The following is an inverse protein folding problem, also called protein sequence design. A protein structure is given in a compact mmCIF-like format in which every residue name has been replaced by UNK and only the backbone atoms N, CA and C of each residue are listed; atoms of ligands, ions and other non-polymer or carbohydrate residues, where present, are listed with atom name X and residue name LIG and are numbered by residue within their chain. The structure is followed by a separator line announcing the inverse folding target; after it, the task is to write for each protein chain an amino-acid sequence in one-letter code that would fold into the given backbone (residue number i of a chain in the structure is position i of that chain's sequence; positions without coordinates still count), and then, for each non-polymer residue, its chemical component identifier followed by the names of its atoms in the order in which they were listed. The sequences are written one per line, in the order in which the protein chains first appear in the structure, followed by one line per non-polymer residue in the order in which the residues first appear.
data_IF_215738336093
#
_entry.id   IF_215738336093
#
_cell.length_a   1.000
_cell.length_b   1.000
_cell.length_c   1.000
_cell.angle_alpha   90.00
_cell.angle_beta   90.00
_cell.angle_gamma   90.00
#
_symmetry.space_group_name_H-M   'P 1'
#
loop_
_entity.id
_entity.type
_entity.pdbx_description
1 polymer ?
#
# COMPACT_ATOMS: atom_id res chain seq x y z
N UNK A 1 -38.08 -28.63 35.01
CA UNK A 1 -37.53 -28.14 33.64
C UNK A 1 -36.62 -26.48 34.36
N UNK A 2 -36.18 -26.10 34.63
CA UNK A 2 -35.43 -24.86 34.23
C UNK A 2 -34.55 -24.31 34.01
N UNK A 3 -33.49 -24.72 34.62
CA UNK A 3 -31.34 -24.59 35.09
C UNK A 3 -30.78 -24.74 34.00
N UNK A 4 -31.24 -26.03 32.83
CA UNK A 4 -30.32 -25.98 31.78
C UNK A 4 -30.68 -25.31 30.37
N UNK A 5 -32.49 -24.86 29.99
CA UNK A 5 -32.26 -23.32 29.30
C UNK A 5 -31.69 -22.29 29.23
N UNK A 6 -31.42 -21.81 30.60
CA UNK A 6 -30.57 -21.30 31.21
C UNK A 6 -29.41 -21.05 30.88
N UNK A 7 -28.62 -22.63 31.62
CA UNK A 7 -27.38 -22.29 30.73
C UNK A 7 -27.29 -22.51 29.22
N UNK A 8 -28.00 -23.09 28.88
CA UNK A 8 -27.95 -23.03 27.25
C UNK A 8 -28.07 -21.63 26.34
N UNK A 9 -28.50 -20.85 27.13
CA UNK A 9 -28.70 -19.22 26.69
C UNK A 9 -27.67 -18.88 27.54
N UNK A 10 -26.98 -18.94 28.46
CA UNK A 10 -25.87 -18.52 28.92
C UNK A 10 -24.49 -18.30 28.01
N UNK A 11 -24.13 -19.79 27.64
CA UNK A 11 -23.31 -20.41 27.05
C UNK A 11 -23.35 -19.77 25.33
N UNK A 12 -24.50 -19.54 24.36
CA UNK A 12 -25.09 -19.26 23.93
C UNK A 12 -24.93 -17.14 23.44
N UNK A 13 -24.51 -16.68 24.75
CA UNK A 13 -24.38 -15.40 24.85
C UNK A 13 -22.96 -15.15 25.37
N UNK A 14 -22.74 -15.99 25.84
CA UNK A 14 -20.90 -15.80 25.77
C UNK A 14 -20.19 -16.40 24.97
N UNK A 15 -20.67 -17.07 23.71
CA UNK A 15 -20.32 -17.40 22.04
C UNK A 15 -20.36 -16.12 21.32
N UNK A 16 -21.84 -15.30 21.58
CA UNK A 16 -21.97 -14.35 20.74
C UNK A 16 -21.09 -13.12 21.04
N UNK A 17 -20.91 -13.15 22.74
CA UNK A 17 -19.49 -11.95 23.09
C UNK A 17 -18.49 -12.30 22.80
N UNK A 18 -17.83 -13.61 22.58
CA UNK A 18 -16.85 -13.86 22.15
C UNK A 18 -16.58 -13.95 20.14
N UNK A 19 -17.57 -13.94 19.85
CA UNK A 19 -17.59 -13.58 18.68
C UNK A 19 -17.69 -12.06 18.12
N UNK A 20 -18.07 -11.45 18.64
CA UNK A 20 -17.80 -10.09 18.73
C UNK A 20 -16.53 -9.22 19.24
N UNK A 21 -16.09 -9.99 20.41
CA UNK A 21 -14.77 -9.76 20.68
C UNK A 21 -13.70 -10.16 19.99
N UNK A 22 -13.95 -11.11 19.01
CA UNK A 22 -12.84 -11.59 17.76
C UNK A 22 -13.12 -10.96 16.77
N UNK A 23 -14.73 -9.84 16.45
CA UNK A 23 -14.53 -8.82 15.39
C UNK A 23 -13.55 -7.56 15.95
N UNK A 24 -13.59 -7.29 17.17
CA UNK A 24 -13.24 -6.14 17.74
C UNK A 24 -11.58 -5.62 17.49
N UNK A 25 -10.78 -7.17 17.50
CA UNK A 25 -9.31 -6.78 17.57
C UNK A 25 -8.71 -6.90 16.18
N UNK A 26 -9.12 -7.29 15.06
CA UNK A 26 -7.94 -6.51 13.97
C UNK A 26 -7.64 -5.17 13.91
N UNK A 27 -8.11 -4.35 14.73
CA UNK A 27 -7.38 -3.13 15.13
C UNK A 27 -6.04 -3.19 15.76
N UNK A 28 -6.54 -3.85 16.78
CA UNK A 28 -4.66 -3.96 17.66
C UNK A 28 -4.26 -4.85 17.88
N UNK A 29 -4.54 -6.41 17.24
CA UNK A 29 -3.38 -7.30 16.20
C UNK A 29 -2.38 -6.48 15.58
N UNK A 30 -3.28 -5.41 14.50
CA UNK A 30 -1.83 -4.98 13.78
C UNK A 30 -1.26 -3.59 14.35
N UNK A 31 -1.37 -3.50 15.59
CA UNK A 31 -1.11 -2.45 15.74
C UNK A 31 0.61 -3.37 17.20
N UNK A 32 0.39 -4.53 17.76
CA UNK A 32 1.70 -4.74 18.76
C UNK A 32 2.60 -5.87 17.96
N UNK A 33 2.41 -6.33 16.43
CA UNK A 33 3.42 -7.36 15.92
C UNK A 33 4.46 -6.83 15.42
N UNK A 34 4.11 -6.06 14.36
CA UNK A 34 5.26 -5.15 13.39
C UNK A 34 5.52 -4.08 13.55
N UNK A 35 6.47 -4.09 14.64
CA UNK A 35 7.44 -2.75 14.81
C UNK A 35 8.46 -2.55 13.75
N UNK A 36 8.35 -3.60 12.85
CA UNK A 36 9.79 -3.97 12.01
C UNK A 36 8.52 -4.17 10.86
N UNK A 37 9.34 -3.57 9.38
CA UNK A 37 8.84 -3.73 8.05
C UNK A 37 7.59 -4.78 7.81
N UNK A 38 6.99 -4.12 7.29
CA UNK A 38 6.18 -4.62 6.36
C UNK A 38 6.57 -5.71 5.38
N UNK A 39 7.02 -6.62 5.72
CA UNK A 39 7.66 -7.71 4.38
C UNK A 39 6.86 -7.63 3.17
N UNK A 40 7.54 -7.10 2.64
CA UNK A 40 7.14 -7.11 1.06
C UNK A 40 5.97 -7.07 1.03
N UNK A 41 5.45 -7.09 -0.50
CA UNK A 41 4.73 -6.36 -1.51
C UNK A 41 3.26 -6.55 -1.19
N UNK A 42 2.83 -8.14 -0.76
CA UNK A 42 1.46 -8.62 -0.67
C UNK A 42 1.12 -8.20 0.48
N UNK A 43 2.06 -8.39 1.37
CA UNK A 43 1.47 -7.76 2.91
C UNK A 43 0.57 -6.28 3.15
N UNK A 44 1.42 -5.51 2.10
CA UNK A 44 1.95 -4.28 1.91
C UNK A 44 -0.23 -3.71 1.75
N UNK A 45 0.16 -4.60 0.17
CA UNK A 45 -1.18 -4.31 -0.50
C UNK A 45 -2.69 -4.56 -0.02
N UNK A 46 -2.32 -5.87 0.68
CA UNK A 46 -3.41 -6.04 1.78
C UNK A 46 -4.01 -5.11 2.93
N UNK A 47 -2.87 -4.88 3.38
CA UNK A 47 -2.72 -3.63 3.97
C UNK A 47 -3.21 -2.06 3.82
N UNK A 48 -2.79 -1.98 2.73
CA UNK A 48 -3.84 -0.90 2.11
C UNK A 48 -5.26 -0.71 1.74
N UNK A 49 -5.16 -1.96 1.06
CA UNK A 49 -6.80 -2.63 0.45
C UNK A 49 -7.50 -2.33 2.14
N UNK A 50 -7.52 -3.22 2.81
CA UNK A 50 -7.93 -3.34 3.91
C UNK A 50 -8.00 -1.71 4.84
N UNK A 51 -7.25 -0.63 4.80
CA UNK A 51 -7.13 0.50 5.18
C UNK A 51 -8.06 1.52 4.25
N UNK A 52 -8.47 1.20 3.08
CA UNK A 52 -9.63 1.68 2.53
C UNK A 52 -8.60 2.99 1.18
N UNK A 53 -7.21 2.50 1.12
CA UNK A 53 -6.67 3.48 0.15
C UNK A 53 -7.07 3.47 -1.05
N UNK A 54 -7.49 4.38 -1.81
CA UNK A 54 -7.97 4.31 -2.99
C UNK A 54 -6.85 4.33 -4.09
N UNK A 55 -5.85 4.87 -3.72
CA UNK A 55 -4.76 5.12 -4.26
C UNK A 55 -4.08 3.66 -4.42
N UNK A 56 -3.94 2.52 -4.59
CA UNK A 56 -3.55 1.28 -4.84
C UNK A 56 -3.94 0.44 -5.94
N UNK A 57 -3.45 -0.26 -6.39
CA UNK A 57 -4.14 -1.41 -7.64
C UNK A 57 -4.83 -2.09 -7.08
N UNK A 58 -6.20 -2.31 -7.49
CA UNK A 58 -6.63 -3.39 -6.92
C UNK A 58 -6.59 -4.64 -6.97
N UNK A 59 -6.04 -5.48 -5.40
CA UNK A 59 -4.91 -6.65 -5.35
C UNK A 59 -6.27 -7.35 -5.82
N UNK A 60 -5.99 -8.51 -6.79
CA UNK A 60 -6.60 -9.83 -7.57
C UNK A 60 -6.35 -11.31 -6.99
N UNK A 61 -5.00 -11.25 -6.37
CA UNK A 61 -4.40 -12.59 -5.98
C UNK A 61 -3.13 -12.86 -6.27
N UNK A 62 -2.94 -13.96 -4.93
CA UNK A 62 -1.01 -14.24 -5.40
C UNK A 62 -1.25 -15.67 -5.15
N UNK A 63 -0.58 -16.48 -5.84
CA UNK A 63 0.29 -17.67 -5.98
C UNK A 63 1.69 -17.67 -5.64
N UNK A 64 2.10 -19.04 -4.77
CA UNK A 64 3.16 -19.78 -4.24
C UNK A 64 3.56 -21.03 -5.30
N UNK A 65 4.92 -20.85 -5.82
CA UNK A 65 5.14 -22.32 -5.74
C UNK A 65 6.58 -22.63 -5.32
N UNK A 66 7.05 -23.71 -5.25
CA UNK A 66 8.50 -23.89 -5.02
C UNK A 66 9.19 -24.17 -6.29
N UNK A 67 10.49 -23.71 -6.36
CA UNK A 67 11.24 -23.94 -7.67
C UNK A 67 11.50 -25.18 -7.97
N UNK A 68 11.73 -26.17 -8.74
CA UNK A 68 12.32 -27.03 -9.11
C UNK A 68 13.80 -27.70 -9.16
N UNK A 69 14.11 -28.17 -9.10
CA UNK A 69 15.81 -28.16 -9.33
C UNK A 69 16.51 -28.06 -10.43
N UNK A 70 15.62 -27.60 -11.68
CA UNK A 70 15.92 -26.90 -12.71
C UNK A 70 15.37 -25.60 -13.55
N UNK A 71 15.23 -24.93 -12.12
CA UNK A 71 14.44 -23.55 -11.89
C UNK A 71 15.60 -22.49 -11.53
N UNK A 72 15.23 -21.22 -11.37
CA UNK A 72 16.49 -20.27 -11.25
C UNK A 72 17.50 -20.77 -9.70
N UNK A 73 16.45 -21.14 -9.24
CA UNK A 73 17.05 -21.36 -7.63
C UNK A 73 16.66 -22.29 -7.40
N UNK A 74 17.29 -23.87 -7.06
CA UNK A 74 16.88 -24.75 -6.57
C UNK A 74 16.08 -24.84 -5.38
N UNK A 75 14.92 -25.48 -4.86
CA UNK A 75 14.27 -25.39 -3.46
C UNK A 75 14.03 -24.05 -3.26
N UNK A 76 14.45 -22.72 -3.53
CA UNK A 76 13.63 -21.85 -3.80
C UNK A 76 11.79 -22.08 -3.78
N UNK A 77 11.45 -20.66 -4.10
CA UNK A 77 10.29 -20.40 -4.12
C UNK A 77 9.90 -19.27 -4.62
N UNK A 78 8.51 -18.90 -5.34
CA UNK A 78 8.12 -18.04 -6.20
C UNK A 78 7.21 -17.48 -5.66
N UNK A 79 6.91 -16.16 -5.85
CA UNK A 79 5.77 -15.57 -5.21
C UNK A 79 5.21 -14.59 -6.35
N UNK A 80 3.99 -14.69 -6.59
CA UNK A 80 3.70 -14.07 -7.86
C UNK A 80 2.76 -13.41 -7.28
N UNK A 81 2.24 -12.52 -7.62
CA UNK A 81 1.08 -11.06 -7.31
C UNK A 81 0.61 -10.36 -8.42
N UNK A 82 -0.90 -10.82 -8.79
CA UNK A 82 -1.44 -10.08 -9.52
C UNK A 82 -3.03 -8.60 -8.92
N UNK A 83 -2.33 -7.68 -9.55
CA UNK A 83 -3.35 -6.54 -9.47
C UNK A 83 -3.95 -6.52 -11.10
N UNK A 84 -4.82 -5.19 -10.65
CA UNK A 84 -5.65 -4.75 -12.03
C UNK A 84 -4.47 -4.13 -13.17
N UNK A 85 -4.76 -5.02 -13.98
CA UNK A 85 -4.16 -3.72 -15.39
C UNK A 85 -4.72 -2.74 -15.31
N UNK A 86 -3.50 -1.64 -15.54
CA UNK A 86 -4.29 0.17 -15.76
C UNK A 86 -3.75 0.61 -16.93
N UNK A 87 -3.64 2.17 -17.47
CA UNK A 87 -3.00 2.27 -18.18
C UNK A 87 -1.46 2.93 -17.77
N UNK A 88 -0.55 2.84 -18.58
CA UNK A 88 0.53 3.68 -18.37
C UNK A 88 0.27 5.22 -18.76
N UNK A 89 1.72 5.68 -18.29
CA UNK A 89 1.38 7.04 -18.21
C UNK A 89 1.36 7.45 -19.26
N UNK A 90 0.35 8.80 -19.61
CA UNK A 90 1.08 9.75 -20.86
C UNK A 90 1.51 11.57 -20.03
N UNK A 91 2.51 11.50 -20.92
CA UNK A 91 3.48 12.98 -20.67
C UNK A 91 2.89 14.16 -20.24
N UNK A 92 1.67 13.70 -21.25
CA UNK A 92 0.92 15.38 -21.31
C UNK A 92 -0.07 15.59 -19.91
N UNK A 93 0.01 13.81 -19.40
CA UNK A 93 -0.83 14.45 -17.88
C UNK A 93 -0.34 14.29 -16.83
N UNK A 94 1.00 15.03 -16.57
CA UNK A 94 1.93 15.77 -15.57
C UNK A 94 1.63 16.34 -14.75
N UNK A 95 0.63 17.27 -15.46
CA UNK A 95 0.08 18.41 -14.22
C UNK A 95 -1.40 17.98 -13.64
N UNK A 96 -1.59 17.31 -14.19
CA UNK A 96 -3.53 16.10 -13.17
C UNK A 96 -2.91 15.21 -12.41
N UNK A 97 -1.18 14.68 -12.27
CA UNK A 97 -1.13 13.57 -11.91
C UNK A 97 -0.34 14.27 -10.40
N UNK A 98 0.28 15.75 -10.68
CA UNK A 98 1.12 16.34 -9.41
C UNK A 98 0.22 16.66 -9.02
N UNK A 99 -1.90 17.30 -9.19
CA UNK A 99 -2.54 17.66 -8.20
C UNK A 99 -2.94 16.67 -7.53
N UNK A 100 -3.18 15.19 -7.43
CA UNK A 100 -3.24 14.34 -7.17
C UNK A 100 -2.34 13.43 -6.35
N UNK A 101 -0.97 13.81 -6.89
CA UNK A 101 0.30 12.99 -5.68
C UNK A 101 0.43 12.75 -4.37
N UNK A 102 0.76 13.82 -4.23
CA UNK A 102 0.65 14.04 -2.45
C UNK A 102 -0.71 13.26 -1.59
N UNK A 103 -1.68 13.31 -2.35
CA UNK A 103 -3.11 12.74 -1.59
C UNK A 103 -3.04 11.43 -1.75
N UNK A 104 -2.13 10.50 -3.35
CA UNK A 104 -2.09 9.36 -3.32
C UNK A 104 -1.00 8.51 -2.52
N UNK A 105 -0.22 9.44 -2.09
CA UNK A 105 1.38 9.12 -1.90
C UNK A 105 1.01 8.34 -0.13
N UNK A 106 0.23 9.68 0.59
CA UNK A 106 0.15 9.66 1.53
C UNK A 106 -1.36 8.59 2.07
N UNK A 107 -1.18 7.16 1.89
CA UNK A 107 -1.79 6.12 2.21
C UNK A 107 -1.43 5.79 3.55
N UNK A 108 -0.42 5.77 3.85
CA UNK A 108 0.01 5.02 5.51
C UNK A 108 1.34 3.99 5.05
N UNK A 109 1.39 4.34 3.87
CA UNK A 109 2.93 3.07 3.83
C UNK A 109 3.60 3.80 2.48
N UNK A 110 5.14 4.22 2.58
CA UNK A 110 5.51 4.77 1.85
C UNK A 110 5.80 3.63 0.56
N UNK A 111 6.06 3.78 -0.32
CA UNK A 111 6.62 3.08 -1.49
C UNK A 111 7.67 2.58 -1.31
N UNK A 112 8.60 1.89 -2.09
CA UNK A 112 9.69 1.19 -1.99
C UNK A 112 11.07 1.73 -3.20
N UNK A 113 10.01 2.20 -3.97
CA UNK A 113 10.54 2.87 -5.30
C UNK A 113 10.02 4.25 -5.50
N UNK A 114 11.07 5.44 -5.48
CA UNK A 114 10.31 6.27 -6.36
C UNK A 114 10.98 6.19 -7.99
N UNK A 115 9.75 6.27 -8.47
CA UNK A 115 9.79 5.70 -10.17
C UNK A 115 9.17 6.37 -10.68
N UNK A 116 8.70 7.37 -11.67
CA UNK A 116 8.02 7.23 -12.62
C UNK A 116 7.13 6.24 -13.23
N UNK A 117 7.32 4.97 -13.62
CA UNK A 117 6.87 3.93 -13.49
C UNK A 117 6.11 2.91 -12.68
N UNK A 118 6.04 3.71 -11.81
CA UNK A 118 5.49 3.25 -10.34
C UNK A 118 4.33 3.98 -10.03
N UNK A 119 4.05 5.30 -11.30
CA UNK A 119 2.78 5.86 -11.24
C UNK A 119 1.85 5.59 -12.03
N UNK A 120 0.69 5.42 -11.62
CA UNK A 120 -0.59 4.54 -12.96
C UNK A 120 -1.28 6.08 -12.71
N UNK A 121 -1.51 6.31 -14.01
CA UNK A 121 -2.94 7.71 -14.32
C UNK A 121 -3.96 6.89 -14.94
N UNK A 122 -5.20 6.42 -14.76
CA UNK A 122 -6.15 6.59 -15.94
C UNK A 122 -6.70 8.24 -16.26
N UNK A 123 -6.68 8.87 -17.42
CA UNK A 123 -6.92 9.74 -17.75
C UNK A 123 -8.59 9.83 -17.84
N UNK A 124 -9.21 8.71 -18.00
CA UNK A 124 -10.81 8.69 -18.18
C UNK A 124 -11.25 8.86 -17.02
N UNK A 125 -10.63 8.08 -16.03
CA UNK A 125 -11.50 8.71 -14.36
C UNK A 125 -10.71 9.45 -13.60
N UNK A 126 -9.59 9.59 -13.90
CA UNK A 126 -8.86 11.00 -13.39
C UNK A 126 -8.15 9.83 -12.22
N UNK A 127 -7.71 8.88 -12.36
CA UNK A 127 -7.54 8.02 -11.29
C UNK A 127 -6.20 7.73 -10.93
N UNK A 128 -5.51 8.30 -9.87
CA UNK A 128 -4.04 8.16 -9.51
C UNK A 128 -3.53 6.92 -8.63
N UNK A 129 -3.01 6.16 -9.11
CA UNK A 129 -2.63 4.67 -8.21
C UNK A 129 -1.22 4.75 -8.50
N UNK A 130 -0.81 4.48 -7.38
CA UNK A 130 1.45 3.52 -6.92
C UNK A 130 1.00 2.31 -6.51
N UNK A 131 2.44 1.64 -7.16
CA UNK A 131 2.54 -0.02 -6.85
C UNK A 131 3.88 0.97 -6.44
N UNK A 132 4.48 -0.52 -6.67
CA UNK A 132 5.68 -0.87 -6.13
C UNK A 132 6.48 -0.74 -4.38
N UNK A 133 5.57 -1.89 -3.78
CA UNK A 133 5.56 -1.56 -2.66
C UNK A 133 6.05 -2.39 -1.73
N UNK A 134 7.76 -3.52 -2.63
CA UNK A 134 8.09 -4.42 -2.18
C UNK A 134 8.84 -4.32 -1.32
N UNK A 135 9.05 -2.86 -1.01
CA UNK A 135 10.23 -2.30 -0.05
C UNK A 135 8.94 -1.33 1.25
N UNK A 136 8.19 -1.33 1.13
CA UNK A 136 7.42 -0.46 1.43
C UNK A 136 7.21 -0.32 2.94
N UNK A 137 7.36 1.18 3.49
CA UNK A 137 7.46 1.26 4.64
C UNK A 137 6.52 2.29 5.23
N UNK A 138 5.83 1.75 6.30
CA UNK A 138 4.72 2.60 7.17
C UNK A 138 5.29 3.72 7.41
N UNK A 139 4.38 4.94 6.59
CA UNK A 139 4.21 6.50 7.48
C UNK A 139 3.91 6.34 9.20
N UNK A 140 5.42 6.16 9.42
CA UNK A 140 4.87 6.38 11.14
C UNK A 140 4.91 7.84 11.15
N UNK A 141 3.79 8.88 12.23
CA UNK A 141 3.59 10.13 11.86
C UNK A 141 4.40 11.00 12.12
N UNK A 142 4.42 11.62 11.39
CA UNK A 142 5.26 12.74 11.48
C UNK A 142 6.69 12.67 10.19
N UNK A 143 6.17 12.34 9.30
CA UNK A 143 6.59 12.16 7.93
C UNK A 143 6.01 13.40 7.11
N UNK A 144 6.87 14.77 6.99
CA UNK A 144 6.64 16.06 7.08
C UNK A 144 6.70 16.08 5.45
N UNK A 145 5.77 16.73 5.21
CA UNK A 145 5.71 16.15 3.28
C UNK A 145 6.59 17.13 2.51
N UNK A 146 7.51 16.00 1.83
CA UNK A 146 8.59 16.48 0.69
C UNK A 146 8.83 17.18 -0.59
N UNK A 147 8.14 18.19 -1.19
CA UNK A 147 8.43 18.80 -2.25
C UNK A 147 9.16 17.76 -3.16
N UNK A 148 10.10 17.66 -2.49
CA UNK A 148 11.32 17.08 -3.58
C UNK A 148 10.90 15.26 -4.20
N UNK A 149 9.66 14.93 -3.47
CA UNK A 149 9.20 13.52 -4.19
C UNK A 149 8.53 13.99 -5.28
N UNK A 150 7.93 15.36 -5.75
CA UNK A 150 7.56 15.20 -7.61
C UNK A 150 8.91 15.10 -8.11
N UNK A 151 10.18 15.28 -7.81
CA UNK A 151 11.48 15.36 -7.97
C UNK A 151 11.89 13.51 -8.23
N UNK A 152 11.69 13.29 -7.16
CA UNK A 152 11.98 11.41 -6.96
C UNK A 152 11.16 10.89 -8.41
N UNK A 153 9.57 11.04 -8.07
CA UNK A 153 8.74 10.21 -9.40
C UNK A 153 9.01 10.75 -10.89
N UNK A 154 10.03 11.66 -10.96
CA UNK A 154 10.20 12.67 -12.20
C UNK A 154 9.32 13.02 -12.61
N UNK A 155 8.19 14.12 -11.80
CA UNK A 155 6.87 14.85 -12.13
C UNK A 155 7.69 16.28 -12.21
N UNK A 156 8.46 16.27 -11.60
CA UNK A 156 9.58 17.88 -11.94
C UNK A 156 10.47 17.78 -12.00
N UNK A 157 11.58 18.55 -12.77
CA UNK A 157 13.19 18.78 -12.85
C UNK A 157 13.57 19.53 -11.97
N UNK A 158 14.34 19.16 -11.22
CA UNK A 158 15.34 20.15 -10.16
C UNK A 158 15.69 20.91 -10.56
N UNK A 159 16.41 22.42 -10.15
CA UNK A 159 17.41 23.35 -10.93
C UNK A 159 18.32 22.09 -10.69
N UNK A 160 20.04 22.73 -11.11
CA UNK A 160 20.99 22.15 -11.52
C UNK A 160 22.17 22.60 -10.12
N UNK A 161 21.31 22.85 -9.20
CA UNK A 161 22.06 23.41 -8.06
C UNK A 161 21.92 22.27 -6.60
N UNK A 162 23.11 22.05 -5.74
CA UNK A 162 23.15 21.23 -5.15
C UNK A 162 22.16 20.91 -4.01
N UNK A 163 21.37 22.43 -3.78
CA UNK A 163 20.19 22.34 -2.98
C UNK A 163 18.70 23.03 -3.27
N UNK A 164 18.98 22.03 -4.32
CA UNK A 164 17.51 21.84 -5.50
C UNK A 164 16.66 21.79 -4.67
N UNK A 165 16.48 20.69 -3.50
CA UNK A 165 15.56 20.61 -2.64
C UNK A 165 14.68 21.76 -2.00
N UNK A 166 15.73 22.83 -1.49
CA UNK A 166 15.57 23.91 -0.99
C UNK A 166 14.58 24.98 -1.45
N UNK A 167 14.86 24.57 -2.90
CA UNK A 167 14.10 25.64 -4.36
C UNK A 167 12.95 25.15 -4.87
N UNK A 168 12.11 24.96 -4.40
CA UNK A 168 10.82 24.36 -5.31
C UNK A 168 10.45 25.60 -6.47
N UNK A 169 10.72 26.60 -6.15
CA UNK A 169 10.67 27.48 -7.38
C UNK A 169 11.02 27.90 -8.44
N UNK A 170 12.39 27.29 -8.45
CA UNK A 170 13.47 26.89 -9.24
C UNK A 170 13.40 26.04 -10.13
N UNK A 171 12.02 25.18 -10.16
CA UNK A 171 11.65 23.34 -10.83
C UNK A 171 11.12 24.28 -12.29
N UNK A 172 11.53 23.00 -13.01
CA UNK A 172 10.22 22.79 -14.37
C UNK A 172 9.50 21.90 -13.65
N UNK A 173 7.98 22.39 -13.67
CA UNK A 173 6.91 21.47 -13.64
C UNK A 173 6.14 21.33 -14.52
#
# INVERSE_FOLDING_TARGET
MSEWIAGLLKLLASFCATLQRAQADSRTLITTHWLGRLCGELETFKLLQSGGCSAVPRFLGHAERIQGEDDLLPGGYVRYLVWEKVPDLDDTARKDIRSKFCAAYNCGVAPGQSRTSKIIFDQSTGNLRISGFRTGRPIIDGLEWSEARYVEYGLAKPSKETDWYLHPEKWEW
#
